data_IF_524666013965
#
_entry.id   IF_524666013965
#
_cell.length_a   1.000
_cell.length_b   1.000
_cell.length_c   1.000
_cell.angle_alpha   90.00
_cell.angle_beta   90.00
_cell.angle_gamma   90.00
#
_symmetry.space_group_name_H-M   'P 1'
#
loop_
_entity.id
_entity.type
_entity.pdbx_description
1 polymer ?
#
# COMPACT_ATOMS: atom_id res chain seq x y z
N UNK A 1 -26.07 20.65 -2.55
CA UNK A 1 -25.08 19.94 -2.96
C UNK A 1 -24.40 20.64 -4.02
N UNK A 2 -23.63 21.13 -4.05
CA UNK A 2 -23.15 21.85 -5.36
C UNK A 2 -22.18 20.81 -6.68
N UNK A 3 -22.50 21.13 -8.19
CA UNK A 3 -22.50 19.98 -9.23
C UNK A 3 -20.96 19.55 -8.72
N UNK A 4 -19.76 20.04 -8.44
CA UNK A 4 -18.77 19.76 -8.37
C UNK A 4 -18.49 18.97 -7.21
N UNK A 5 -19.45 18.11 -6.70
CA UNK A 5 -19.83 17.45 -5.22
C UNK A 5 -20.03 16.16 -6.15
N UNK A 6 -21.00 16.74 -7.13
CA UNK A 6 -21.76 14.87 -7.57
C UNK A 6 -20.52 14.45 -8.63
N UNK A 7 -19.81 15.48 -9.40
CA UNK A 7 -18.36 15.32 -10.07
C UNK A 7 -17.65 14.65 -9.32
N UNK A 8 -16.97 15.13 -8.32
CA UNK A 8 -15.87 14.16 -7.35
C UNK A 8 -16.25 12.80 -6.55
N UNK A 9 -17.92 12.44 -6.39
CA UNK A 9 -18.45 11.87 -5.84
C UNK A 9 -18.38 10.57 -6.41
N UNK A 10 -18.75 11.09 -7.84
CA UNK A 10 -18.85 10.06 -9.34
C UNK A 10 -17.36 9.90 -9.14
N UNK A 11 -16.65 10.27 -9.38
CA UNK A 11 -14.47 10.42 -9.52
C UNK A 11 -14.27 9.07 -8.52
N UNK A 12 -14.95 9.72 -7.56
CA UNK A 12 -14.42 8.43 -6.48
C UNK A 12 -14.93 7.06 -6.43
N UNK A 13 -16.69 7.60 -6.56
CA UNK A 13 -17.46 5.88 -6.76
C UNK A 13 -16.07 5.11 -8.02
N UNK A 14 -16.08 5.44 -9.30
CA UNK A 14 -15.75 4.67 -9.71
C UNK A 14 -14.39 3.86 -9.26
N UNK A 15 -13.46 4.35 -8.46
CA UNK A 15 -12.40 4.12 -8.12
C UNK A 15 -11.07 3.68 -8.55
N UNK A 16 -9.88 3.77 -7.51
CA UNK A 16 -8.54 4.26 -8.23
C UNK A 16 -8.17 3.13 -9.05
N UNK A 17 -8.80 1.90 -9.26
CA UNK A 17 -8.44 0.40 -10.37
C UNK A 17 -9.02 1.19 -11.57
N UNK A 18 -10.11 2.28 -11.79
CA UNK A 18 -10.47 2.50 -13.19
C UNK A 18 -9.79 4.01 -14.01
N UNK A 19 -9.60 4.51 -12.43
CA UNK A 19 -9.22 6.11 -12.73
C UNK A 19 -7.47 6.50 -12.85
N UNK A 20 -6.91 5.69 -12.50
CA UNK A 20 -5.81 5.71 -12.82
C UNK A 20 -5.22 5.23 -14.19
N UNK A 21 -5.66 4.29 -14.83
CA UNK A 21 -5.49 3.81 -15.95
C UNK A 21 -6.54 4.61 -16.96
N UNK A 22 -7.18 4.98 -16.53
CA UNK A 22 -8.02 6.24 -17.53
C UNK A 22 -7.12 7.64 -17.49
N UNK A 23 -6.95 7.99 -16.92
CA UNK A 23 -5.41 9.45 -16.85
C UNK A 23 -4.67 8.89 -17.17
N UNK A 24 -3.58 7.83 -17.26
CA UNK A 24 -2.62 7.53 -18.01
C UNK A 24 -2.71 7.04 -19.95
N UNK A 25 -4.37 6.82 -19.62
CA UNK A 25 -4.90 6.72 -21.51
C UNK A 25 -5.17 7.85 -21.96
N UNK A 26 -5.55 8.61 -21.03
CA UNK A 26 -5.74 10.49 -21.62
C UNK A 26 -4.34 11.06 -21.71
N UNK A 27 -3.19 10.70 -20.63
CA UNK A 27 -2.36 11.36 -21.10
C UNK A 27 -1.05 11.08 -21.77
N UNK A 28 -1.35 9.80 -22.60
CA UNK A 28 -0.64 9.07 -23.32
C UNK A 28 -1.29 9.72 -24.89
N UNK A 29 -2.37 9.91 -24.94
CA UNK A 29 -2.82 10.22 -25.77
C UNK A 29 -2.42 11.78 -26.36
N UNK A 30 -2.30 12.45 -25.66
CA UNK A 30 -1.08 13.76 -26.45
C UNK A 30 0.21 13.51 -26.14
N UNK A 31 1.12 12.54 -25.37
CA UNK A 31 2.32 12.57 -25.08
C UNK A 31 2.81 11.58 -26.36
N UNK A 32 2.49 10.15 -26.71
CA UNK A 32 2.58 9.29 -27.53
C UNK A 32 2.09 9.05 -29.17
N UNK A 33 3.45 8.86 -29.86
CA UNK A 33 3.24 8.72 -31.03
C UNK A 33 2.26 7.50 -31.56
N UNK A 34 2.15 6.55 -30.57
CA UNK A 34 1.44 5.61 -31.12
C UNK A 34 0.51 4.97 -30.12
N UNK A 35 -0.83 5.70 -30.44
CA UNK A 35 -1.99 5.32 -30.23
C UNK A 35 -2.78 4.15 -29.60
N UNK A 36 -2.08 2.94 -30.67
CA UNK A 36 -2.45 1.70 -30.10
C UNK A 36 -1.59 1.02 -29.27
N UNK A 37 -0.69 1.40 -28.72
CA UNK A 37 0.76 0.93 -28.14
C UNK A 37 0.46 1.66 -26.59
N UNK A 38 -0.08 2.67 -26.96
CA UNK A 38 -0.54 3.40 -24.94
C UNK A 38 -1.83 2.53 -24.98
N UNK A 39 -3.08 2.37 -25.76
CA UNK A 39 -3.98 1.85 -25.03
C UNK A 39 -3.55 0.37 -24.58
N UNK A 40 -2.39 -0.33 -25.33
CA UNK A 40 -2.53 -1.79 -24.90
C UNK A 40 -1.54 -1.73 -23.62
N UNK A 41 -0.56 -0.54 -23.29
CA UNK A 41 0.22 -0.47 -21.62
C UNK A 41 -1.27 -0.52 -20.91
N UNK A 42 -2.13 0.81 -21.25
CA UNK A 42 -3.17 0.91 -20.08
C UNK A 42 -4.02 -0.14 -20.04
N UNK A 43 -4.63 -1.27 -20.76
CA UNK A 43 -4.77 -1.97 -20.25
C UNK A 43 -4.66 -3.49 -19.51
N UNK A 44 -2.81 -3.44 -19.59
CA UNK A 44 -1.92 -3.79 -19.12
C UNK A 44 -2.27 -3.69 -17.39
N UNK A 45 -1.94 -2.02 -16.96
CA UNK A 45 -1.85 -1.38 -15.99
C UNK A 45 -3.59 -1.95 -15.37
N UNK A 46 -4.67 -1.34 -15.86
CA UNK A 46 -5.80 -1.58 -15.58
C UNK A 46 -5.90 -3.59 -14.85
N UNK A 47 -5.47 -3.86 -16.12
CA UNK A 47 -5.67 -5.83 -15.59
C UNK A 47 -5.03 -5.72 -14.32
N UNK A 48 -3.50 -5.23 -14.49
CA UNK A 48 -2.60 -5.62 -12.84
C UNK A 48 -3.25 -4.53 -11.84
N UNK A 49 -4.10 -3.73 -11.74
CA UNK A 49 -4.68 -3.19 -10.67
C UNK A 49 -6.23 -4.08 -10.42
N UNK A 50 -6.60 -4.52 -11.23
CA UNK A 50 -7.96 -5.13 -11.03
C UNK A 50 -7.51 -6.75 -10.24
N UNK A 51 -6.20 -7.10 -10.57
CA UNK A 51 -5.82 -8.65 -10.28
C UNK A 51 -5.02 -8.77 -8.57
N UNK A 52 -4.59 -7.09 -8.91
CA UNK A 52 -3.36 -7.16 -7.39
C UNK A 52 -4.61 -6.80 -6.11
N UNK A 53 -6.54 -5.84 -6.43
CA UNK A 53 -7.03 -5.78 -5.91
C UNK A 53 -7.85 -7.05 -5.44
N UNK A 54 -7.98 -8.00 -6.48
CA UNK A 54 -8.74 -9.27 -6.37
C UNK A 54 -7.67 -10.30 -5.44
N UNK A 55 -6.80 -10.37 -5.13
CA UNK A 55 -5.69 -10.71 -4.64
C UNK A 55 -5.77 -10.64 -3.01
N UNK A 56 -5.60 -9.23 -3.04
CA UNK A 56 -5.71 -8.29 -1.61
C UNK A 56 -7.05 -8.84 -1.27
N UNK A 57 -7.97 -8.78 -1.47
CA UNK A 57 -9.37 -9.30 -1.09
C UNK A 57 -9.16 -10.86 -0.43
N UNK A 58 -9.07 -11.76 -1.04
CA UNK A 58 -8.55 -13.06 -1.13
C UNK A 58 -7.40 -13.34 0.07
N UNK A 59 -6.54 -12.35 0.30
CA UNK A 59 -5.64 -12.26 1.29
C UNK A 59 -6.24 -11.70 2.44
N UNK A 60 -7.36 -11.01 2.93
CA UNK A 60 -7.77 -9.97 3.54
C UNK A 60 -8.60 -11.60 4.08
N UNK A 61 -9.48 -11.60 3.37
CA UNK A 61 -10.64 -13.36 3.71
C UNK A 61 -9.93 -14.36 4.55
N UNK A 62 -8.68 -14.53 3.96
CA UNK A 62 -7.71 -15.65 4.51
C UNK A 62 -7.46 -15.61 5.99
N UNK A 63 -7.28 -14.44 6.48
CA UNK A 63 -7.22 -14.00 8.06
C UNK A 63 -8.29 -14.24 8.78
N UNK A 64 -9.24 -13.98 8.31
CA UNK A 64 -10.58 -13.74 8.41
C UNK A 64 -11.35 -15.10 10.03
N UNK A 65 -10.82 -16.23 9.13
CA UNK A 65 -10.82 -17.08 10.16
C UNK A 65 -10.09 -17.56 11.22
N UNK A 66 -9.01 -17.07 11.73
CA UNK A 66 -7.77 -16.95 12.33
C UNK A 66 -8.31 -15.63 13.51
N UNK A 67 -8.80 -14.44 12.78
CA UNK A 67 -9.16 -13.50 13.96
C UNK A 67 -10.16 -14.17 14.77
N UNK A 68 -11.22 -14.44 13.83
CA UNK A 68 -12.71 -15.06 14.57
C UNK A 68 -12.18 -16.06 15.73
N UNK A 69 -10.97 -16.95 15.27
CA UNK A 69 -10.55 -18.16 16.60
C UNK A 69 -9.66 -17.03 17.82
N UNK A 70 -8.71 -16.05 17.66
CA UNK A 70 -8.64 -15.27 18.41
C UNK A 70 -9.20 -14.65 19.45
N UNK A 71 -10.70 -14.15 18.72
CA UNK A 71 -11.49 -13.61 19.23
C UNK A 71 -12.51 -14.73 20.40
N UNK A 72 -13.22 -15.68 20.03
CA UNK A 72 -13.23 -16.61 20.93
C UNK A 72 -12.49 -17.30 21.96
N UNK A 73 -11.09 -16.94 21.89
CA UNK A 73 -10.22 -17.42 22.95
C UNK A 73 -9.93 -16.31 23.60
N UNK A 74 -9.74 -15.11 23.59
CA UNK A 74 -9.80 -13.96 24.35
C UNK A 74 -10.75 -13.58 25.24
N UNK A 75 -9.95 -13.47 26.32
CA UNK A 75 -10.83 -13.05 27.50
C UNK A 75 -11.18 -11.31 27.40
N UNK A 76 -10.49 -10.84 26.35
CA UNK A 76 -11.02 -9.11 26.17
C UNK A 76 -12.13 -9.16 25.11
N UNK A 77 -13.10 -8.09 25.35
CA UNK A 77 -13.90 -8.08 24.26
C UNK A 77 -13.17 -6.82 23.70
N UNK A 78 -13.18 -7.43 22.39
CA UNK A 78 -12.51 -6.32 20.97
C UNK A 78 -13.83 -5.53 20.18
N UNK A 79 -13.80 -4.39 20.30
CA UNK A 79 -14.57 -3.53 19.65
C UNK A 79 -14.67 -3.24 18.29
N UNK A 80 -13.37 -3.18 17.90
CA UNK A 80 -12.67 -2.49 16.78
C UNK A 80 -11.27 -3.49 16.08
N UNK A 81 -12.08 -3.78 14.83
CA UNK A 81 -11.13 -4.56 13.50
C UNK A 81 -10.54 -3.17 12.70
N UNK A 82 -8.89 -3.98 12.61
CA UNK A 82 -8.29 -2.79 11.71
C UNK A 82 -8.64 -3.88 10.36
N UNK A 83 -9.15 -2.51 9.93
CA UNK A 83 -9.94 -2.93 8.29
C UNK A 83 -9.10 -2.57 6.94
N UNK A 84 -8.02 -2.08 7.46
CA UNK A 84 -6.87 -2.00 6.54
C UNK A 84 -7.09 -0.23 5.78
N UNK A 85 -6.08 0.23 4.92
CA UNK A 85 -6.22 1.21 4.76
C UNK A 85 -7.61 2.12 3.57
N UNK A 86 -7.97 0.48 3.23
CA UNK A 86 -9.10 0.87 1.87
C UNK A 86 -10.72 1.57 2.54
N UNK A 87 -10.94 1.20 3.88
CA UNK A 87 -11.76 2.00 4.56
C UNK A 87 -11.13 3.40 4.46
N UNK A 88 -10.34 3.71 5.23
CA UNK A 88 -9.61 4.85 5.63
C UNK A 88 -9.64 6.02 4.22
N UNK A 89 -9.46 5.26 3.48
CA UNK A 89 -9.39 6.00 1.88
C UNK A 89 -11.02 6.50 1.49
N UNK A 90 -11.86 5.44 1.84
CA UNK A 90 -13.06 5.48 1.31
C UNK A 90 -13.80 7.02 2.33
N UNK A 91 -13.26 6.82 3.82
CA UNK A 91 -13.78 7.60 4.68
C UNK A 91 -13.72 8.84 4.57
N UNK A 92 -12.08 9.09 3.72
CA UNK A 92 -11.49 10.76 3.53
C UNK A 92 -11.82 10.86 2.36
N UNK A 93 -12.05 10.36 1.48
CA UNK A 93 -12.64 10.87 -0.01
C UNK A 93 -13.88 10.77 0.47
N UNK A 94 -14.73 10.56 0.97
CA UNK A 94 -16.40 11.48 1.82
C UNK A 94 -16.34 12.38 2.78
N UNK A 95 -15.20 13.10 3.32
CA UNK A 95 -14.88 14.26 3.63
C UNK A 95 -15.40 15.46 3.20
N UNK A 96 -15.74 16.23 3.89
CA UNK A 96 -16.56 17.95 3.30
C UNK A 96 -15.41 18.96 3.31
N UNK A 97 -14.29 18.28 3.52
CA UNK A 97 -13.55 19.08 3.22
C UNK A 97 -12.11 18.76 1.92
N UNK A 98 -12.53 17.24 1.73
CA UNK A 98 -11.48 16.94 0.15
C UNK A 98 -10.74 17.73 -0.89
N UNK A 99 -12.12 18.82 -1.15
CA UNK A 99 -11.85 19.76 -2.29
C UNK A 99 -10.31 20.78 -1.89
N UNK A 100 -10.75 21.62 -0.42
CA UNK A 100 -9.63 22.15 0.17
C UNK A 100 -8.14 21.53 0.23
N UNK A 101 -8.15 20.73 0.91
CA UNK A 101 -7.13 19.88 1.34
C UNK A 101 -6.44 19.50 -0.42
N UNK A 102 -7.03 18.98 -1.51
CA UNK A 102 -6.56 18.34 -2.36
C UNK A 102 -6.00 20.10 -2.84
N UNK A 103 -6.55 20.68 -3.37
CA UNK A 103 -5.92 22.21 -3.79
C UNK A 103 -4.70 22.62 -3.14
N UNK A 104 -4.93 22.86 -1.50
CA UNK A 104 -3.86 23.31 -0.88
C UNK A 104 -2.96 22.49 -1.01
N UNK A 105 -2.77 21.10 -0.81
CA UNK A 105 -1.58 20.32 -1.59
C UNK A 105 -1.06 19.93 -2.56
N UNK A 106 -1.80 20.08 -3.50
CA UNK A 106 -1.42 20.44 -5.17
C UNK A 106 -0.51 22.04 -4.75
N UNK A 107 -0.99 23.24 -4.17
CA UNK A 107 -0.76 24.21 -4.36
C UNK A 107 0.73 24.24 -3.85
N UNK A 108 0.98 24.08 -2.41
CA UNK A 108 1.87 23.50 -1.92
C UNK A 108 3.17 22.64 -2.46
N UNK A 109 2.51 21.50 -3.09
CA UNK A 109 3.45 20.83 -3.82
C UNK A 109 4.29 22.00 -5.25
N UNK A 110 3.77 22.68 -5.87
CA UNK A 110 3.91 23.75 -7.09
C UNK A 110 4.62 24.47 -6.70
N UNK A 111 4.04 25.15 -4.99
CA UNK A 111 4.85 26.48 -4.64
C UNK A 111 6.55 25.78 -4.04
N UNK A 112 6.56 24.23 -3.59
CA UNK A 112 7.99 23.91 -3.07
C UNK A 112 8.46 23.79 -4.37
N UNK A 113 8.18 23.38 -5.34
CA UNK A 113 9.08 23.44 -6.86
C UNK A 113 9.42 24.87 -7.69
N UNK A 114 8.57 25.72 -7.26
CA UNK A 114 8.86 27.05 -7.84
C UNK A 114 10.26 27.42 -6.71
N UNK A 115 9.76 27.49 -5.25
CA UNK A 115 11.02 28.23 -4.71
C UNK A 115 12.16 27.20 -4.38
N UNK A 116 12.04 25.67 -5.23
CA UNK A 116 13.51 24.61 -5.31
C UNK A 116 13.66 23.93 -4.00
N UNK A 117 12.75 24.29 -3.18
CA UNK A 117 12.84 23.40 -2.00
C UNK A 117 12.53 21.79 -2.13
N UNK A 118 11.93 21.15 -3.28
CA UNK A 118 12.12 19.74 -3.57
C UNK A 118 12.45 20.01 -5.08
N UNK A 119 12.68 18.68 -5.68
CA UNK A 119 12.52 18.64 -6.91
C UNK A 119 11.59 17.15 -7.68
N UNK A 120 10.64 16.75 -6.52
CA UNK A 120 9.55 16.26 -6.49
C UNK A 120 8.64 16.43 -6.97
N UNK A 121 7.71 16.03 -8.05
CA UNK A 121 6.38 16.17 -8.32
C UNK A 121 5.96 14.93 -7.85
N UNK A 122 4.32 15.20 -7.19
CA UNK A 122 3.15 14.36 -6.74
C UNK A 122 2.28 14.65 -7.84
N UNK A 123 2.21 13.51 -8.82
CA UNK A 123 1.20 13.04 -10.46
C UNK A 123 -0.11 12.61 -9.80
N UNK A 124 0.77 11.44 -8.72
CA UNK A 124 -0.92 10.34 -8.62
C UNK A 124 -1.50 11.11 -7.46
N UNK A 125 -2.69 11.28 -8.28
CA UNK A 125 -4.11 11.91 -7.09
C UNK A 125 -4.36 10.66 -6.50
N UNK A 126 -4.14 9.42 -6.71
CA UNK A 126 -4.37 8.30 -5.88
C UNK A 126 -4.45 8.67 -4.46
N UNK A 127 -2.58 8.63 -4.15
CA UNK A 127 -1.72 8.77 -3.51
C UNK A 127 -2.17 10.00 -1.91
N UNK A 128 -3.16 10.80 -2.12
CA UNK A 128 -3.51 12.09 -1.68
C UNK A 128 -4.64 11.54 -0.63
N UNK A 129 -4.81 10.49 -0.69
CA UNK A 129 -6.10 9.83 0.23
C UNK A 129 -5.38 9.97 1.99
N UNK A 130 -3.79 10.10 1.89
CA UNK A 130 -2.58 9.62 3.62
C UNK A 130 -2.70 11.54 3.59
N UNK A 131 -2.93 12.35 2.88
CA UNK A 131 -3.05 13.48 3.38
C UNK A 131 -4.57 14.32 3.68
N UNK A 132 -5.70 13.81 2.71
CA UNK A 132 -6.99 13.82 3.10
C UNK A 132 -7.20 12.66 4.78
N UNK A 133 -6.74 11.83 4.67
CA UNK A 133 -6.98 11.03 6.04
C UNK A 133 -6.58 12.31 6.96
N UNK A 134 -4.74 12.19 7.39
CA UNK A 134 -4.54 12.95 7.89
C UNK A 134 -5.15 14.45 8.67
N UNK A 135 -5.62 15.17 7.60
CA UNK A 135 -7.01 16.27 7.50
C UNK A 135 -8.17 16.03 7.97
N UNK A 136 -8.40 15.06 7.58
CA UNK A 136 -10.10 14.46 8.33
C UNK A 136 -10.30 13.78 9.13
N UNK A 137 -9.09 13.38 9.88
CA UNK A 137 -9.09 12.82 11.45
C UNK A 137 -9.30 13.94 12.09
N UNK A 138 -8.54 15.42 11.96
CA UNK A 138 -8.20 16.29 12.61
C UNK A 138 -9.91 17.12 12.34
N UNK A 139 -10.50 17.02 11.21
CA UNK A 139 -11.53 18.18 11.17
C UNK A 139 -12.99 17.10 12.12
N UNK A 140 -13.18 15.78 11.89
CA UNK A 140 -13.67 15.30 13.05
C UNK A 140 -13.36 15.28 14.23
N UNK A 141 -12.53 15.58 14.88
CA UNK A 141 -11.75 16.07 16.37
C UNK A 141 -12.17 17.58 16.29
N UNK A 142 -11.53 18.52 16.02
CA UNK A 142 -11.38 19.81 16.13
C UNK A 142 -12.84 20.46 15.51
N UNK A 143 -13.38 19.97 14.19
CA UNK A 143 -14.44 20.52 13.55
C UNK A 143 -14.06 21.60 13.27
N UNK A 144 -13.08 22.49 12.74
CA UNK A 144 -12.20 23.61 12.76
C UNK A 144 -11.52 23.05 11.24
N UNK A 145 -11.85 23.93 9.94
CA UNK A 145 -11.69 23.58 8.74
C UNK A 145 -10.42 23.80 8.36
N UNK A 146 -9.74 25.24 8.68
CA UNK A 146 -8.74 25.70 8.67
C UNK A 146 -7.53 25.07 9.06
N UNK A 147 -7.40 24.66 10.70
CA UNK A 147 -6.88 23.64 10.99
C UNK A 147 -6.50 22.64 10.79
N UNK A 148 -7.71 21.89 9.91
CA UNK A 148 -7.39 20.10 9.23
C UNK A 148 -6.73 20.14 7.71
N UNK A 149 -7.07 21.45 6.91
CA UNK A 149 -6.32 22.13 6.00
C UNK A 149 -4.53 22.46 6.22
N UNK A 150 -4.44 22.60 7.88
CA UNK A 150 -3.19 23.13 7.71
C UNK A 150 -2.41 21.87 8.29
N UNK A 151 -3.20 20.99 8.34
CA UNK A 151 -2.14 19.60 9.12
C UNK A 151 -2.25 18.87 7.89
N UNK A 152 -2.59 19.01 6.48
CA UNK A 152 -2.46 18.14 6.15
C UNK A 152 -1.22 18.61 4.78
N UNK A 153 -1.45 20.28 4.90
CA UNK A 153 -0.38 20.59 4.65
C UNK A 153 1.01 20.60 5.02
N UNK A 154 1.09 20.49 6.26
CA UNK A 154 2.22 20.32 7.06
C UNK A 154 3.07 18.92 6.92
N UNK A 155 1.77 17.80 6.71
CA UNK A 155 2.22 16.14 6.51
C UNK A 155 2.54 16.10 5.00
N UNK A 156 2.10 16.88 3.93
CA UNK A 156 2.36 16.58 2.44
C UNK A 156 3.90 17.63 2.67
N UNK A 157 4.41 18.70 3.50
CA UNK A 157 5.30 19.16 2.88
C UNK A 157 6.54 17.99 3.85
N UNK A 158 6.67 17.56 4.51
CA UNK A 158 7.28 16.39 5.59
C UNK A 158 7.28 15.62 4.20
N UNK A 159 6.21 15.03 4.06
CA UNK A 159 6.19 14.26 2.91
C UNK A 159 6.85 14.45 1.31
N UNK A 160 7.16 15.41 1.24
CA UNK A 160 7.58 15.59 -0.56
C UNK A 160 9.13 15.88 0.26
N UNK A 161 9.43 16.49 0.87
CA UNK A 161 10.83 17.00 1.62
C UNK A 161 11.64 15.45 1.88
N UNK A 162 10.92 14.81 2.88
CA UNK A 162 11.15 12.57 2.63
C UNK A 162 11.57 12.56 1.78
N UNK A 163 10.79 12.73 0.31
CA UNK A 163 10.19 12.03 -0.67
C UNK A 163 11.70 12.17 -1.82
N UNK A 164 11.81 13.41 -1.37
CA UNK A 164 13.11 14.45 -2.00
C UNK A 164 14.39 13.77 -1.60
N UNK A 165 14.82 13.87 -0.74
CA UNK A 165 15.86 13.25 -0.02
C UNK A 165 16.00 11.88 0.06
N UNK A 166 14.70 11.19 0.56
CA UNK A 166 15.14 9.20 -0.38
C UNK A 166 15.11 9.16 -1.14
N UNK A 167 15.01 10.06 -2.78
CA UNK A 167 14.74 9.63 -4.27
C UNK A 167 15.85 8.87 -4.53
N UNK A 168 17.15 9.44 -4.19
CA UNK A 168 18.82 8.76 -4.42
C UNK A 168 18.68 7.27 -4.02
N UNK A 169 17.59 7.00 -2.80
CA UNK A 169 17.91 5.69 -2.35
C UNK A 169 17.10 4.76 -2.91
N UNK A 170 15.65 5.02 -3.68
CA UNK A 170 14.79 4.31 -4.32
C UNK A 170 15.52 4.37 -5.94
N UNK A 171 15.95 4.90 -6.55
CA UNK A 171 16.57 5.31 -7.53
C UNK A 171 17.63 4.02 -7.99
N UNK A 172 18.32 4.43 -6.54
CA UNK A 172 19.27 2.82 -6.50
C UNK A 172 19.26 1.54 -6.52
N UNK A 173 17.69 1.60 -5.83
CA UNK A 173 17.16 -0.11 -5.30
C UNK A 173 16.35 -0.57 -6.90
N UNK A 174 15.88 0.44 -7.45
CA UNK A 174 14.81 0.12 -8.69
C UNK A 174 15.85 0.55 -9.72
N UNK A 175 16.73 0.75 -9.67
CA UNK A 175 16.98 1.59 -11.06
C UNK A 175 16.93 2.23 -12.52
N UNK A 176 15.92 2.89 -11.51
CA UNK A 176 15.11 4.06 -12.02
C UNK A 176 15.47 5.12 -12.18
N UNK A 177 15.95 6.26 -13.06
CA UNK A 177 16.65 7.36 -12.71
C UNK A 177 15.15 8.48 -12.73
N UNK A 178 15.04 9.16 -11.54
CA UNK A 178 14.63 10.71 -11.15
C UNK A 178 12.88 9.55 -10.74
N UNK A 179 13.21 9.09 -10.14
CA UNK A 179 11.68 8.33 -9.28
C UNK A 179 12.24 8.42 -8.25
N UNK A 180 11.17 8.89 -7.16
CA UNK A 180 10.70 9.07 -6.14
C UNK A 180 9.13 8.65 -5.48
N UNK A 181 9.32 8.23 -4.31
CA UNK A 181 7.70 8.10 -3.99
C UNK A 181 7.09 9.14 -2.84
N UNK A 182 6.09 9.36 -3.26
CA UNK A 182 5.45 10.75 -2.75
C UNK A 182 4.18 9.95 -1.53
N UNK A 183 4.49 9.07 -1.16
CA UNK A 183 3.68 8.14 -0.26
C UNK A 183 3.56 8.76 1.06
N UNK A 184 3.10 9.06 1.29
CA UNK A 184 3.26 9.26 3.34
C UNK A 184 3.02 8.22 3.99
N UNK A 185 2.39 7.47 3.99
CA UNK A 185 2.44 5.91 4.87
C UNK A 185 3.49 5.40 4.36
N UNK A 186 4.63 5.49 3.66
CA UNK A 186 5.80 4.46 3.32
C UNK A 186 6.91 5.87 3.54
N UNK A 187 7.14 6.87 3.00
CA UNK A 187 8.12 7.65 3.02
C UNK A 187 8.43 7.85 4.47
N UNK A 188 7.29 8.15 5.94
CA UNK A 188 7.22 8.23 6.87
C UNK A 188 8.50 7.20 7.50
N UNK A 189 8.56 5.95 7.09
CA UNK A 189 9.29 5.02 7.96
C UNK A 189 11.10 4.97 7.41
N UNK A 190 11.19 6.32 6.50
CA UNK A 190 12.69 6.07 6.06
C UNK A 190 13.59 6.67 7.27
N UNK A 191 13.38 7.87 7.70
CA UNK A 191 14.42 8.03 8.75
C UNK A 191 14.00 6.98 9.98
N UNK A 192 13.16 6.11 10.23
CA UNK A 192 13.72 5.48 11.10
C UNK A 192 14.14 4.58 10.57
N UNK A 193 14.40 3.26 9.56
CA UNK A 193 14.89 3.08 8.61
C UNK A 193 16.36 3.20 9.01
N UNK A 194 16.85 4.22 8.63
CA UNK A 194 18.33 4.95 8.80
C UNK A 194 18.49 5.19 10.38
N UNK A 195 17.67 5.00 11.35
CA UNK A 195 18.53 5.42 12.75
C UNK A 195 18.51 3.87 12.90
N UNK A 196 17.47 2.79 12.44
CA UNK A 196 18.12 1.36 12.87
C UNK A 196 18.99 0.83 12.00
N UNK A 197 19.01 1.14 10.70
CA UNK A 197 20.60 0.61 10.23
C UNK A 197 21.50 1.20 11.06
N UNK A 198 21.69 2.56 11.29
CA UNK A 198 22.96 3.35 12.17
C UNK A 198 22.86 2.34 13.34
N UNK A 199 22.04 2.08 14.32
CA UNK A 199 22.17 1.04 15.36
C UNK A 199 22.81 -0.21 15.23
N UNK A 200 21.81 -1.01 13.89
CA UNK A 200 22.37 -2.76 13.40
C UNK A 200 24.12 -2.44 13.15
N UNK A 201 24.75 -1.21 11.98
CA UNK A 201 25.96 -1.21 12.13
C UNK A 201 27.12 -0.91 12.90
N UNK A 202 26.53 -0.82 14.50
CA UNK A 202 27.11 -0.20 15.45
C UNK A 202 27.56 -2.09 15.69
N UNK A 203 26.75 -2.92 15.47
CA UNK A 203 26.73 -4.14 16.08
C UNK A 203 27.68 -5.38 15.37
N UNK A 204 28.85 -5.32 15.57
CA UNK A 204 30.51 -5.79 14.85
C UNK A 204 29.52 -7.21 13.71
N UNK A 205 28.47 -7.94 14.40
CA UNK A 205 28.48 -9.15 13.83
C UNK A 205 27.41 -8.72 12.96
N UNK A 206 26.70 -8.29 13.03
CA UNK A 206 25.63 -8.04 12.30
C UNK A 206 25.95 -7.20 10.92
N UNK A 207 26.68 -6.32 11.37
CA UNK A 207 27.87 -5.27 9.96
C UNK A 207 28.02 -6.43 9.16
N UNK A 208 28.89 -7.62 9.24
CA UNK A 208 29.39 -8.46 8.40
C UNK A 208 28.39 -9.45 7.95
N UNK A 209 26.89 -9.50 8.53
CA UNK A 209 25.62 -10.03 7.46
C UNK A 209 25.57 -10.05 6.41
N UNK A 210 25.94 -9.73 5.02
CA UNK A 210 25.27 -9.18 3.99
C UNK A 210 24.34 -10.39 3.45
N UNK A 211 23.23 -10.71 3.29
CA UNK A 211 22.41 -11.75 3.09
C UNK A 211 21.39 -10.77 2.05
N UNK A 212 21.99 -11.13 0.55
CA UNK A 212 20.36 -10.73 -0.50
C UNK A 212 19.64 -12.59 -0.48
N UNK A 213 18.43 -11.37 -1.39
CA UNK A 213 17.77 -12.37 -1.80
C UNK A 213 18.31 -13.99 -2.90
N UNK A 214 19.57 -13.62 -3.79
CA UNK A 214 20.23 -14.57 -4.19
C UNK A 214 21.02 -15.65 -3.31
N UNK A 215 21.69 -14.89 -2.84
CA UNK A 215 22.53 -16.01 -1.58
C UNK A 215 21.66 -17.01 -0.65
N UNK A 216 20.02 -16.27 -0.76
CA UNK A 216 19.27 -16.97 0.32
C UNK A 216 18.55 -18.02 -0.66
N UNK A 217 18.40 -17.52 -1.72
CA UNK A 217 17.53 -18.62 -2.76
C UNK A 217 18.96 -19.50 -3.14
N UNK A 218 20.15 -19.21 -3.06
CA UNK A 218 21.60 -20.27 -4.03
C UNK A 218 21.33 -21.30 -2.50
N UNK A 219 21.39 -20.98 -1.27
CA UNK A 219 21.31 -21.67 -0.15
C UNK A 219 20.28 -22.48 0.10
N UNK A 220 18.84 -21.93 0.45
CA UNK A 220 17.81 -22.69 0.49
C UNK A 220 17.36 -23.17 -0.67
N UNK A 221 17.17 -23.00 -2.14
CA UNK A 221 16.80 -23.33 -2.93
C UNK A 221 15.20 -23.14 -3.42
N UNK A 222 15.16 -24.53 -3.44
CA UNK A 222 13.17 -24.67 -3.88
C UNK A 222 12.65 -24.53 -2.41
N UNK A 223 13.06 -23.96 -1.20
CA UNK A 223 12.35 -23.65 0.07
C UNK A 223 12.39 -21.79 0.03
N UNK A 224 13.11 -21.58 -0.63
CA UNK A 224 13.56 -19.68 -1.20
C UNK A 224 12.15 -19.34 -1.96
N UNK A 225 11.60 -19.99 -2.21
CA UNK A 225 10.69 -19.99 -3.60
C UNK A 225 9.46 -19.24 -2.60
N UNK A 226 8.99 -17.83 -3.05
CA UNK A 226 7.77 -17.60 -2.53
C UNK A 226 6.41 -18.32 -2.15
N UNK A 227 6.43 -18.98 -3.28
CA UNK A 227 5.04 -20.14 -3.51
C UNK A 227 5.52 -21.10 -2.06
N UNK A 228 6.51 -22.13 -1.63
CA UNK A 228 7.15 -22.39 -0.80
C UNK A 228 6.87 -22.02 0.15
N UNK A 229 7.17 -20.49 0.52
CA UNK A 229 7.38 -20.44 1.91
C UNK A 229 5.58 -19.77 2.27
N UNK A 230 5.10 -19.47 1.12
CA UNK A 230 3.38 -19.10 1.25
C UNK A 230 2.76 -20.46 1.67
N UNK A 231 3.14 -21.55 1.60
CA UNK A 231 2.77 -22.80 1.32
C UNK A 231 2.84 -23.51 2.96
N UNK A 232 4.44 -23.24 3.48
CA UNK A 232 4.65 -23.24 5.05
C UNK A 232 3.54 -22.45 5.94
N UNK A 233 3.55 -21.09 5.94
CA UNK A 233 3.25 -20.15 6.86
C UNK A 233 1.71 -20.11 6.93
N UNK A 234 1.16 -20.40 5.62
CA UNK A 234 -0.29 -20.81 5.45
C UNK A 234 -0.84 -22.33 6.32
N UNK A 235 0.02 -23.16 6.10
CA UNK A 235 -0.30 -24.16 6.75
C UNK A 235 -0.17 -24.33 8.43
N UNK A 236 0.71 -23.43 9.16
CA UNK A 236 1.23 -23.16 10.18
C UNK A 236 -0.05 -22.63 10.81
N UNK A 237 -0.32 -21.72 9.94
CA UNK A 237 -1.91 -20.10 10.02
C UNK A 237 -2.81 -21.63 10.19
N UNK A 238 -3.08 -22.50 9.42
CA UNK A 238 -4.12 -23.34 9.42
C UNK A 238 -4.22 -23.92 10.68
N UNK A 239 -3.39 -24.70 11.12
CA UNK A 239 -3.19 -24.89 12.02
C UNK A 239 -3.31 -24.66 13.18
N UNK A 240 -2.97 -23.12 13.30
CA UNK A 240 -3.30 -22.27 14.97
C UNK A 240 -4.67 -22.17 14.89
N UNK A 241 -5.52 -21.63 13.58
CA UNK A 241 -6.88 -21.49 13.41
C UNK A 241 -7.61 -22.51 14.38
N UNK A 242 -7.30 -23.47 14.15
CA UNK A 242 -8.08 -25.29 14.43
C UNK A 242 -7.44 -25.24 15.55
N UNK A 243 -6.67 -24.86 16.13
CA UNK A 243 -5.90 -26.33 17.52
C UNK A 243 -6.53 -26.35 18.49
N UNK A 244 -7.58 -25.93 18.70
CA UNK A 244 -8.58 -26.24 19.54
C UNK A 244 -9.46 -27.65 19.21
N UNK A 245 -9.73 -27.72 17.93
CA UNK A 245 -10.58 -29.18 17.36
C UNK A 245 -9.35 -29.72 16.91
N UNK A 246 -8.03 -29.55 16.79
CA UNK A 246 -6.48 -30.33 16.14
C UNK A 246 -6.85 -31.47 17.11
N UNK A 247 -6.75 -31.43 18.16
CA UNK A 247 -6.86 -32.90 19.04
C UNK A 247 -7.84 -33.58 18.93
N UNK A 248 -9.35 -33.20 18.75
CA UNK A 248 -10.60 -34.26 17.93
C UNK A 248 -10.77 -34.71 16.75
N UNK A 249 -10.18 -34.13 15.76
CA UNK A 249 -10.18 -34.29 14.58
C UNK A 249 -9.31 -33.74 13.82
N UNK A 250 -8.01 -34.89 13.61
CA UNK A 250 -6.90 -34.27 13.25
C UNK A 250 -6.80 -34.52 11.76
N UNK A 251 -7.68 -35.29 10.78
CA UNK A 251 -7.91 -35.45 10.02
C UNK A 251 -8.56 -34.13 8.71
N UNK A 252 -9.28 -33.63 9.26
CA UNK A 252 -10.39 -32.49 8.67
C UNK A 252 -9.60 -31.27 8.79
N UNK A 253 -8.90 -31.22 10.06
CA UNK A 253 -7.90 -29.96 10.49
C UNK A 253 -6.61 -30.04 9.99
N UNK A 254 -6.17 -30.79 9.63
CA UNK A 254 -5.14 -31.09 8.42
C UNK A 254 -5.06 -30.57 7.44
N UNK A 255 -6.21 -31.20 6.64
CA UNK A 255 -6.34 -31.16 5.44
C UNK A 255 -6.92 -29.16 5.27
N UNK A 256 -7.40 -28.58 6.24
CA UNK A 256 -7.93 -27.39 6.43
C UNK A 256 -6.45 -26.44 6.29
N UNK A 257 -5.33 -26.84 7.07
CA UNK A 257 -3.57 -26.65 7.31
C UNK A 257 -3.49 -26.63 5.89
N UNK A 258 -3.67 -27.65 5.67
CA UNK A 258 -3.11 -27.87 3.65
C UNK A 258 -3.32 -26.84 2.68
N UNK A 259 -5.07 -26.88 3.04
CA UNK A 259 -5.85 -26.14 1.83
C UNK A 259 -5.05 -24.10 2.13
N UNK A 260 -5.69 -23.88 3.72
CA UNK A 260 -4.28 -22.77 4.08
C UNK A 260 -3.46 -22.30 3.07
N UNK A 261 -2.53 -23.48 3.61
CA UNK A 261 -1.00 -23.18 2.85
C UNK A 261 -1.08 -23.00 0.91
N UNK A 262 -1.74 -24.01 0.66
CA UNK A 262 -2.35 -23.82 -0.50
C UNK A 262 -2.89 -22.47 -1.18
N UNK A 263 -3.73 -22.23 -0.32
CA UNK A 263 -4.23 -20.55 -0.90
C UNK A 263 -3.57 -19.39 -0.36
N UNK A 264 -2.29 -19.38 0.54
CA UNK A 264 -1.33 -18.51 0.89
C UNK A 264 -0.23 -18.53 -0.34
N UNK A 265 0.00 -19.50 -0.45
CA UNK A 265 0.87 -19.98 -1.58
C UNK A 265 0.53 -19.52 -3.18
N UNK A 266 -0.79 -19.88 -3.45
CA UNK A 266 -1.10 -18.81 -4.46
C UNK A 266 -1.03 -17.43 -4.68
N UNK A 267 -1.40 -17.11 -3.46
CA UNK A 267 -1.37 -15.49 -3.36
C UNK A 267 -0.35 -15.00 -3.82
N UNK A 268 1.18 -15.78 -2.84
CA UNK A 268 2.28 -14.77 -2.77
C UNK A 268 3.23 -15.24 -4.41
N UNK A 269 2.64 -16.22 -4.76
CA UNK A 269 3.05 -16.31 -6.27
C UNK A 269 2.41 -15.61 -7.40
N UNK A 270 1.03 -14.70 -7.06
CA UNK A 270 0.30 -14.50 -8.07
C UNK A 270 0.37 -12.82 -8.18
N UNK A 271 0.36 -12.62 -7.24
CA UNK A 271 0.77 -10.93 -6.65
C UNK A 271 1.65 -10.04 -7.14
N UNK A 272 3.03 -10.46 -7.26
CA UNK A 272 4.16 -9.49 -7.47
C UNK A 272 3.58 -9.75 -9.30
N UNK A 273 3.24 -11.16 -10.01
CA UNK A 273 3.18 -11.22 -11.01
C UNK A 273 1.90 -10.06 -12.06
N UNK A 274 0.70 -9.62 -10.67
CA UNK A 274 -0.14 -8.67 -11.48
C UNK A 274 0.65 -7.16 -11.21
N UNK A 275 1.58 -6.70 -10.03
CA UNK A 275 2.25 -5.58 -9.67
C UNK A 275 3.34 -5.34 -10.96
N UNK A 276 3.65 -6.76 -11.83
CA UNK A 276 4.68 -6.48 -12.81
C UNK A 276 3.88 -6.09 -13.83
N UNK A 277 2.45 -5.96 -14.31
CA UNK A 277 1.85 -5.52 -15.23
C UNK A 277 1.36 -4.21 -14.97
N UNK A 278 1.74 -3.52 -13.98
CA UNK A 278 1.68 -2.00 -13.76
C UNK A 278 2.88 -1.10 -14.25
#
# INVERSE_FOLDING_TARGET
MSSTYKIIKYLIDIGPVIIMPGLLLFIGFFSTKNVLKNLKNCLYIFLGMVGVSLLLTIFTNFFNPLINTILINSLKDYEIIDTGWMLTEIISLSSPILLYIILAVISLNLLMLFFRFTRTINIDLWSYWSFLLAGSIIYIIVEVQWISILIAVITAAITFTLSDIYAHHIETYYGIKGISNTQAHIICWAPLSNIVNAVLNKIPFIKRVHLFYDEIQYKLGFFSEPMVFGLFVGFVIGLITRYRTLMLNIGPDFLYACSSGLKLSIIMILLPRFVNLL
#
